data_IF_511598574613
#
_entry.id   IF_511598574613
#
_cell.length_a   1.000
_cell.length_b   1.000
_cell.length_c   1.000
_cell.angle_alpha   90.00
_cell.angle_beta   90.00
_cell.angle_gamma   90.00
#
_symmetry.space_group_name_H-M   'P 1'
#
loop_
_entity.id
_entity.type
_entity.pdbx_description
1 polymer ?
#
# COMPACT_ATOMS: atom_id res chain seq x y z
N UNK A 1 -27.69 38.26 -79.52
CA UNK A 1 -27.75 38.79 -78.28
C UNK A 1 -27.47 37.30 -77.51
N UNK A 2 -26.69 36.78 -77.22
CA UNK A 2 -26.73 35.96 -76.01
C UNK A 2 -25.67 36.43 -75.06
N UNK A 3 -26.40 35.97 -73.66
CA UNK A 3 -26.06 36.38 -72.57
C UNK A 3 -25.30 35.34 -71.89
N UNK A 4 -23.43 34.83 -72.04
CA UNK A 4 -22.80 34.23 -71.31
C UNK A 4 -22.93 34.14 -69.46
N UNK A 5 -23.42 33.21 -69.09
CA UNK A 5 -23.48 32.87 -68.02
C UNK A 5 -22.25 32.37 -67.56
N UNK A 6 -21.31 33.19 -66.54
CA UNK A 6 -19.97 32.62 -65.86
C UNK A 6 -20.56 31.69 -64.87
N UNK A 7 -20.45 30.43 -64.88
CA UNK A 7 -20.43 29.88 -63.61
C UNK A 7 -18.60 29.53 -62.77
N UNK A 8 -19.17 30.16 -61.64
CA UNK A 8 -18.06 30.34 -60.31
C UNK A 8 -18.27 29.14 -59.48
N UNK A 9 -17.16 28.49 -59.76
CA UNK A 9 -16.73 27.31 -59.09
C UNK A 9 -15.93 27.81 -57.52
N UNK A 10 -16.74 27.42 -56.32
CA UNK A 10 -16.07 27.45 -54.84
C UNK A 10 -15.57 26.67 -54.60
N UNK A 11 -13.72 26.34 -54.44
CA UNK A 11 -13.22 25.05 -54.44
C UNK A 11 -13.07 25.50 -52.49
N UNK A 12 -13.88 24.71 -51.87
CA UNK A 12 -14.05 24.80 -50.50
C UNK A 12 -12.99 23.41 -49.99
N UNK A 13 -11.59 24.05 -49.55
CA UNK A 13 -10.86 23.40 -49.43
C UNK A 13 -10.95 22.99 -47.49
N UNK A 14 -11.72 21.34 -47.64
CA UNK A 14 -11.53 21.06 -46.10
C UNK A 14 -10.17 20.98 -45.86
N UNK A 15 -9.41 21.97 -44.48
CA UNK A 15 -8.33 20.97 -44.04
C UNK A 15 -8.89 20.33 -42.88
N UNK A 16 -8.62 19.20 -43.34
CA UNK A 16 -9.19 18.01 -41.72
C UNK A 16 -7.97 18.13 -41.24
N UNK A 17 -8.24 18.72 -39.85
CA UNK A 17 -7.04 18.71 -38.67
C UNK A 17 -7.31 17.11 -38.53
N UNK A 18 -6.68 16.62 -38.62
CA UNK A 18 -5.87 15.02 -37.57
C UNK A 18 -5.93 15.15 -36.73
N UNK A 19 -6.25 15.71 -35.53
CA UNK A 19 -6.23 15.78 -33.99
C UNK A 19 -5.80 14.17 -33.85
N UNK A 20 -4.29 14.25 -33.86
CA UNK A 20 -3.78 13.21 -33.08
C UNK A 20 -3.84 13.18 -31.46
N UNK A 21 -5.62 12.71 -31.62
CA UNK A 21 -5.74 12.22 -30.00
C UNK A 21 -4.61 10.96 -29.56
N UNK A 22 -3.65 11.29 -28.32
CA UNK A 22 -2.48 11.21 -27.48
C UNK A 22 -3.40 10.39 -26.88
N UNK A 23 -3.51 8.74 -27.24
CA UNK A 23 -3.91 7.52 -26.63
C UNK A 23 -3.64 7.51 -25.65
N UNK A 24 -4.13 8.42 -23.69
CA UNK A 24 -3.59 8.25 -23.17
C UNK A 24 -2.86 6.58 -22.71
N UNK A 25 -1.89 6.63 -22.11
CA UNK A 25 -0.74 5.51 -22.02
C UNK A 25 -1.83 4.83 -20.59
N UNK A 26 -2.47 3.42 -21.10
CA UNK A 26 -3.28 2.83 -20.07
C UNK A 26 -2.11 2.53 -19.20
N UNK A 27 -1.53 2.70 -17.73
CA UNK A 27 -0.87 1.69 -17.45
C UNK A 27 -0.65 0.08 -17.18
N UNK A 28 -0.05 -0.02 -17.12
CA UNK A 28 0.98 -1.05 -16.84
C UNK A 28 -0.09 -1.98 -15.52
N UNK A 29 -0.03 -2.97 -15.50
CA UNK A 29 -0.63 -3.94 -14.33
C UNK A 29 0.90 -4.79 -13.91
N UNK A 30 1.66 -4.66 -12.87
CA UNK A 30 2.58 -5.34 -12.27
C UNK A 30 2.42 -6.31 -11.31
N UNK A 31 2.12 -7.30 -11.27
CA UNK A 31 2.12 -8.00 -9.72
C UNK A 31 3.67 -8.63 -9.19
N UNK A 32 3.57 -8.46 -8.09
CA UNK A 32 4.75 -7.83 -7.26
C UNK A 32 4.28 -9.68 -5.61
N UNK A 33 4.69 -10.57 -5.84
CA UNK A 33 4.64 -11.36 -5.18
C UNK A 33 5.64 -11.06 -3.55
N UNK A 34 4.61 -11.22 -2.68
CA UNK A 34 5.06 -11.78 -0.86
C UNK A 34 6.71 -12.42 -0.97
N UNK A 35 6.67 -13.19 -1.76
CA UNK A 35 7.90 -14.12 -1.92
C UNK A 35 9.44 -12.79 -1.63
N UNK A 36 9.19 -11.72 -2.07
CA UNK A 36 10.29 -10.59 -2.23
C UNK A 36 10.05 -9.62 -1.04
N UNK A 37 9.80 -10.35 0.16
CA UNK A 37 9.83 -9.22 1.80
C UNK A 37 10.76 -9.33 1.99
N UNK A 38 11.15 -7.38 3.00
CA UNK A 38 12.18 -7.38 3.90
C UNK A 38 11.65 -7.04 5.47
N UNK A 39 12.58 -7.05 6.03
CA UNK A 39 12.30 -6.58 7.62
C UNK A 39 12.42 -5.01 8.13
N UNK A 40 13.35 -4.86 7.04
CA UNK A 40 13.66 -3.22 7.00
C UNK A 40 13.68 -2.22 6.02
N UNK A 41 13.17 -1.57 5.40
CA UNK A 41 12.85 -0.68 4.71
C UNK A 41 14.39 -0.23 4.29
N UNK A 42 14.57 -0.42 3.16
CA UNK A 42 15.97 0.24 2.70
C UNK A 42 17.38 -0.93 2.81
N UNK A 43 16.81 -2.09 3.25
CA UNK A 43 18.08 -3.15 3.90
C UNK A 43 18.78 -3.76 1.99
N UNK A 44 17.94 -3.63 1.23
CA UNK A 44 17.98 -3.99 -0.41
C UNK A 44 17.93 -2.70 -0.98
N UNK A 45 19.04 -2.58 -1.95
CA UNK A 45 19.04 -1.54 -3.08
C UNK A 45 18.49 -2.28 -4.30
N UNK A 46 18.56 -3.54 -4.36
CA UNK A 46 18.06 -4.21 -5.83
C UNK A 46 16.25 -4.03 -6.34
N UNK A 47 15.68 -3.43 -6.54
CA UNK A 47 14.61 -3.14 -6.91
C UNK A 47 14.23 -4.88 -7.61
N UNK A 48 12.83 -5.08 -7.07
CA UNK A 48 12.20 -6.52 -6.98
C UNK A 48 11.14 -6.05 -8.44
N UNK A 49 11.07 -5.25 -8.81
CA UNK A 49 10.03 -4.59 -10.28
C UNK A 49 10.51 -3.05 -10.27
N UNK A 50 10.10 -2.90 -11.25
CA UNK A 50 9.99 -0.88 -11.86
C UNK A 50 8.34 -0.84 -12.31
N UNK A 51 8.15 0.37 -12.01
CA UNK A 51 6.64 1.30 -12.54
C UNK A 51 7.21 2.28 -13.02
N UNK A 52 6.25 2.47 -13.68
CA UNK A 52 5.82 4.24 -13.87
C UNK A 52 5.13 5.09 -13.50
N UNK A 53 4.46 6.41 -13.58
CA UNK A 53 3.87 7.25 -13.39
C UNK A 53 2.65 6.33 -13.74
N UNK A 54 1.46 6.21 -13.61
CA UNK A 54 0.26 5.73 -13.98
C UNK A 54 -0.05 4.19 -14.02
N UNK A 55 1.08 3.48 -13.59
CA UNK A 55 1.17 2.00 -13.64
C UNK A 55 0.72 1.43 -12.47
N UNK A 56 -0.34 0.49 -12.28
CA UNK A 56 -1.19 -0.05 -11.18
C UNK A 56 0.02 -1.43 -10.58
N UNK A 57 -0.10 -1.35 -9.20
CA UNK A 57 0.64 -2.16 -8.55
C UNK A 57 -0.15 -3.09 -8.33
N UNK A 58 -0.39 -4.66 -8.47
CA UNK A 58 -0.95 -6.09 -7.75
C UNK A 58 0.14 -6.09 -6.49
N UNK A 59 0.00 -6.08 -5.51
CA UNK A 59 1.13 -6.50 -4.67
C UNK A 59 0.58 -7.41 -3.28
N UNK A 60 0.82 -8.55 -3.21
CA UNK A 60 0.80 -9.48 -2.16
C UNK A 60 1.59 -9.03 -1.20
N UNK A 61 1.07 -9.59 -0.19
CA UNK A 61 1.26 -8.89 1.17
C UNK A 61 1.14 -10.32 2.38
N UNK A 62 2.43 -10.06 2.86
CA UNK A 62 2.45 -11.56 4.37
C UNK A 62 1.97 -10.74 5.35
N UNK A 63 1.36 -11.57 6.72
CA UNK A 63 0.63 -10.74 7.61
C UNK A 63 1.48 -10.90 8.42
N UNK A 64 1.39 -9.59 10.05
CA UNK A 64 2.51 -9.26 10.44
C UNK A 64 3.46 -10.14 11.37
N UNK A 65 2.91 -11.18 11.24
CA UNK A 65 4.11 -12.10 11.81
C UNK A 65 4.53 -13.13 10.97
N UNK A 66 4.67 -12.59 9.83
CA UNK A 66 4.80 -14.03 8.74
C UNK A 66 5.26 -15.17 8.60
N UNK A 67 3.57 -15.16 8.34
CA UNK A 67 2.94 -16.42 8.90
C UNK A 67 3.55 -17.28 9.97
N UNK A 68 4.26 -16.95 11.04
CA UNK A 68 4.90 -18.01 11.86
C UNK A 68 3.51 -18.65 12.53
N UNK A 69 2.41 -17.64 12.93
CA UNK A 69 1.03 -18.23 13.97
C UNK A 69 -0.23 -18.75 12.82
N UNK A 70 -0.28 -19.93 13.35
CA UNK A 70 -1.16 -20.97 12.30
C UNK A 70 -2.20 -21.05 13.21
N UNK A 71 -2.48 -21.20 14.34
CA UNK A 71 -3.52 -21.63 15.30
C UNK A 71 -3.29 -20.89 16.68
N UNK A 72 -4.57 -20.55 17.12
CA UNK A 72 -4.67 -19.73 18.47
C UNK A 72 -4.35 -20.72 19.61
N UNK A 73 -3.20 -21.74 19.40
CA UNK A 73 -2.56 -22.68 20.47
C UNK A 73 -1.23 -21.95 20.25
N UNK A 74 -0.82 -21.00 19.42
CA UNK A 74 0.57 -20.55 18.94
C UNK A 74 0.72 -19.50 19.91
N UNK A 75 1.88 -19.79 20.75
CA UNK A 75 2.43 -19.09 21.99
C UNK A 75 3.69 -17.78 21.22
N UNK A 76 3.04 -16.53 21.28
CA UNK A 76 3.63 -15.48 21.09
C UNK A 76 5.01 -15.08 21.16
N UNK A 77 5.78 -15.67 21.85
CA UNK A 77 7.15 -16.37 22.69
C UNK A 77 7.85 -17.00 21.89
N UNK A 78 6.69 -18.01 20.90
CA UNK A 78 7.77 -18.91 20.42
C UNK A 78 8.14 -18.66 18.79
N UNK A 79 7.68 -17.48 18.28
CA UNK A 79 8.17 -16.89 17.12
C UNK A 79 8.99 -16.20 17.18
N UNK A 80 9.93 -16.01 15.97
CA UNK A 80 11.48 -15.10 15.70
C UNK A 80 10.96 -13.70 15.65
N UNK A 81 11.15 -12.76 16.42
CA UNK A 81 10.69 -11.49 16.06
C UNK A 81 11.36 -10.64 15.11
N UNK A 82 12.86 -10.81 14.80
CA UNK A 82 13.69 -10.65 14.08
C UNK A 82 12.81 -10.32 12.16
N UNK A 83 11.56 -11.51 12.43
CA UNK A 83 10.80 -11.95 11.18
C UNK A 83 9.14 -10.84 11.47
N UNK A 84 8.92 -10.07 12.14
CA UNK A 84 7.71 -9.18 11.85
C UNK A 84 8.10 -8.11 11.34
N UNK A 85 6.78 -7.65 11.01
CA UNK A 85 5.91 -6.80 10.07
C UNK A 85 7.01 -6.56 8.69
N UNK A 86 6.74 -7.70 7.94
CA UNK A 86 7.17 -7.78 6.70
C UNK A 86 6.40 -7.12 5.67
N UNK A 87 7.40 -6.18 5.19
CA UNK A 87 7.09 -5.66 3.58
C UNK A 87 7.48 -5.80 2.54
N UNK A 88 6.99 -6.16 1.58
CA UNK A 88 7.05 -6.17 -0.15
C UNK A 88 7.52 -5.41 -0.74
N UNK A 89 8.75 -5.51 -1.33
CA UNK A 89 9.37 -4.45 -2.33
C UNK A 89 11.15 -4.91 -2.26
N UNK A 90 11.88 -3.75 -2.28
CA UNK A 90 11.56 -2.70 -3.10
C UNK A 90 11.01 -2.50 -4.25
N UNK A 91 10.22 -1.57 -4.70
CA UNK A 91 9.63 -1.65 -5.65
C UNK A 91 10.27 0.02 -6.30
N UNK A 92 10.63 0.03 -7.71
CA UNK A 92 11.73 1.11 -8.16
C UNK A 92 10.20 2.08 -8.92
N UNK A 93 10.41 3.26 -8.84
CA UNK A 93 9.15 3.97 -9.53
C UNK A 93 10.36 5.02 -10.45
N UNK A 94 9.82 4.84 -11.55
CA UNK A 94 11.02 5.22 -12.70
C UNK A 94 10.66 7.14 -13.15
N UNK A 95 11.78 7.44 -12.90
CA UNK A 95 11.27 9.21 -12.54
C UNK A 95 11.42 9.53 -11.38
N UNK A 96 11.39 8.63 -10.57
CA UNK A 96 11.14 9.26 -8.99
C UNK A 96 12.66 10.09 -8.45
N UNK A 97 13.23 11.08 -8.01
CA UNK A 97 14.12 11.55 -7.60
C UNK A 97 13.89 12.34 -6.28
N UNK A 98 15.11 12.63 -5.46
CA UNK A 98 15.11 12.66 -3.88
C UNK A 98 14.54 14.40 -4.24
N UNK A 99 13.60 14.69 -2.89
CA UNK A 99 12.32 15.70 -3.36
C UNK A 99 11.91 15.99 -3.86
N UNK A 100 11.31 14.81 -4.85
CA UNK A 100 9.89 14.32 -5.24
C UNK A 100 8.90 14.40 -4.15
N UNK A 101 7.28 14.20 -4.44
CA UNK A 101 6.70 13.33 -3.69
C UNK A 101 5.93 11.78 -4.37
N UNK A 102 5.71 10.73 -3.83
CA UNK A 102 5.35 9.69 -4.88
C UNK A 102 4.24 9.60 -4.15
N UNK A 103 3.40 9.94 -5.12
CA UNK A 103 1.61 9.29 -4.82
C UNK A 103 1.77 7.78 -5.19
N UNK A 104 0.75 7.36 -4.25
CA UNK A 104 0.16 6.22 -3.71
C UNK A 104 -1.56 6.35 -3.72
N UNK A 105 -1.90 5.88 -4.56
CA UNK A 105 -3.63 5.43 -4.91
C UNK A 105 -3.76 4.38 -4.10
N UNK A 106 -4.23 4.13 -3.08
CA UNK A 106 -4.99 2.63 -2.90
C UNK A 106 -6.27 2.71 -3.24
N UNK A 107 -6.56 0.95 -4.58
CA UNK A 107 -7.50 0.99 -5.28
C UNK A 107 -8.83 -0.06 -4.51
N UNK A 108 -8.10 -1.40 -3.71
CA UNK A 108 -8.35 -2.17 -3.34
C UNK A 108 -7.48 -3.20 -2.57
N UNK A 109 -8.28 -3.34 -1.13
CA UNK A 109 -7.34 -4.78 -0.25
C UNK A 109 -7.98 -5.94 -0.60
N UNK A 110 -8.03 -6.59 -0.37
CA UNK A 110 -8.29 -7.97 -0.73
C UNK A 110 -7.93 -9.04 0.35
N UNK A 111 -8.00 -8.94 1.58
CA UNK A 111 -8.11 -9.96 2.63
C UNK A 111 -7.98 -11.16 2.48
N UNK A 112 -6.91 -11.70 3.30
CA UNK A 112 -7.05 -13.83 3.43
C UNK A 112 -8.54 -13.83 3.91
N UNK A 113 -8.69 -14.91 3.66
CA UNK A 113 -9.47 -15.84 4.42
C UNK A 113 -9.23 -16.27 5.98
N UNK A 114 -8.76 -15.45 7.21
CA UNK A 114 -8.35 -15.76 8.46
C UNK A 114 -7.47 -14.57 8.40
N UNK A 115 -7.58 -13.84 9.87
CA UNK A 115 -6.10 -13.01 10.54
C UNK A 115 -6.19 -13.29 11.81
N UNK A 116 -5.30 -12.75 12.45
CA UNK A 116 -4.40 -13.42 13.79
C UNK A 116 -4.40 -11.92 14.83
N UNK A 117 -4.73 -11.84 15.52
CA UNK A 117 -4.69 -10.94 16.90
C UNK A 117 -3.74 -11.76 17.91
N UNK A 118 -3.16 -11.53 19.14
CA UNK A 118 -2.43 -11.31 20.39
C UNK A 118 -2.47 -9.99 21.03
N UNK A 119 -2.47 -10.59 22.11
CA UNK A 119 -2.83 -9.42 23.27
C UNK A 119 -1.29 -10.10 24.19
N UNK A 120 -0.47 -9.20 24.63
CA UNK A 120 0.49 -9.51 25.27
C UNK A 120 0.93 -8.30 26.41
N UNK A 121 0.89 -9.43 27.98
CA UNK A 121 1.54 -8.50 28.99
C UNK A 121 2.36 -7.29 28.98
N UNK A 122 1.86 -6.16 29.32
CA UNK A 122 2.74 -4.89 28.87
C UNK A 122 2.78 -4.00 27.40
N UNK A 123 1.68 -4.90 26.50
CA UNK A 123 1.38 -3.78 25.47
C UNK A 123 0.33 -3.10 25.18
N UNK A 124 0.01 -2.03 24.55
CA UNK A 124 -1.51 -1.71 24.29
C UNK A 124 -1.70 -0.97 25.56
N UNK A 125 -2.76 -0.20 25.44
CA UNK A 125 -3.13 0.61 26.44
C UNK A 125 -3.54 0.12 27.65
N UNK A 126 -3.92 -0.92 28.03
CA UNK A 126 -3.87 -1.52 29.40
C UNK A 126 -3.19 -2.37 29.10
N UNK A 127 -1.66 -2.37 29.78
CA UNK A 127 -1.03 -3.33 29.75
C UNK A 127 -0.65 -4.26 31.40
N UNK A 128 -1.37 -3.56 32.55
CA UNK A 128 -1.67 -4.53 33.39
C UNK A 128 -3.16 -5.09 33.48
N UNK A 129 -3.97 -5.10 32.61
CA UNK A 129 -5.17 -6.14 32.39
C UNK A 129 -4.66 -7.27 31.53
N UNK A 130 -3.95 -7.40 30.70
CA UNK A 130 -3.39 -8.62 29.92
C UNK A 130 -2.71 -9.51 30.78
N UNK A 131 -2.96 -10.37 32.02
CA UNK A 131 -1.94 -11.17 32.58
C UNK A 131 -1.38 -12.54 31.89
N UNK A 132 -1.54 -12.96 30.71
CA UNK A 132 -1.06 -13.94 29.87
C UNK A 132 -1.51 -13.48 28.61
N UNK A 133 0.14 -14.03 27.50
CA UNK A 133 -0.26 -14.01 26.19
C UNK A 133 -1.26 -14.50 25.66
N UNK A 134 -2.44 -14.00 24.74
CA UNK A 134 -3.05 -14.81 24.45
C UNK A 134 -3.28 -14.53 22.56
N UNK A 135 -3.26 -15.88 21.91
CA UNK A 135 -3.60 -15.53 20.08
C UNK A 135 -4.72 -16.19 19.95
N UNK A 136 -5.40 -15.59 19.29
CA UNK A 136 -6.61 -15.69 18.28
C UNK A 136 -6.02 -15.75 16.86
N UNK A 137 -6.76 -16.94 16.11
CA UNK A 137 -7.09 -16.95 14.97
C UNK A 137 -8.46 -17.00 14.39
N UNK A 138 -8.62 -16.09 13.81
CA UNK A 138 -9.81 -15.28 13.37
C UNK A 138 -10.35 -15.63 11.68
N UNK A 139 -11.11 -16.45 11.86
CA UNK A 139 -11.95 -16.68 10.32
C UNK A 139 -12.22 -15.22 9.71
N UNK A 140 -12.58 -15.29 8.51
CA UNK A 140 -12.77 -13.75 7.60
C UNK A 140 -13.49 -14.97 6.48
N UNK A 141 -15.06 -14.39 6.94
CA UNK A 141 -16.19 -15.08 5.86
C UNK A 141 -16.71 -14.04 5.50
N UNK A 142 -16.64 -14.08 3.70
CA UNK A 142 -17.09 -12.66 3.22
C UNK A 142 -16.61 -11.00 3.52
N UNK A 143 -17.60 -10.62 4.48
CA UNK A 143 -17.12 -9.07 4.74
C UNK A 143 -16.95 -9.22 6.12
N UNK A 144 -17.01 -9.98 6.92
CA UNK A 144 -16.83 -10.49 8.21
C UNK A 144 -15.59 -11.04 8.73
N UNK A 145 -15.21 -10.56 9.83
CA UNK A 145 -14.49 -11.67 10.88
C UNK A 145 -15.26 -12.19 12.20
N UNK A 146 -14.85 -13.39 12.24
CA UNK A 146 -16.03 -14.32 13.03
C UNK A 146 -15.03 -14.35 14.02
N UNK A 147 -15.97 -13.38 15.10
CA UNK A 147 -14.80 -13.28 16.59
C UNK A 147 -15.31 -15.08 17.25
N UNK A 148 -16.43 -15.29 17.31
CA UNK A 148 -16.92 -16.44 17.72
C UNK A 148 -18.78 -16.53 17.79
N UNK A 149 -19.56 -17.14 17.70
CA UNK A 149 -20.64 -18.07 17.94
C UNK A 149 -21.76 -16.38 17.51
N UNK A 150 -21.70 -15.73 18.77
CA UNK A 150 -22.56 -14.47 18.84
C UNK A 150 -22.15 -13.11 18.16
N UNK A 151 -20.44 -12.80 17.82
CA UNK A 151 -20.07 -11.53 17.76
C UNK A 151 -19.14 -11.98 16.15
N UNK A 152 -19.71 -11.08 15.48
CA UNK A 152 -19.17 -10.79 14.45
C UNK A 152 -18.41 -9.13 13.89
N UNK A 153 -17.61 -8.96 13.36
CA UNK A 153 -16.65 -7.64 13.02
C UNK A 153 -17.15 -7.61 11.50
N UNK A 154 -17.48 -6.49 11.01
CA UNK A 154 -17.45 -6.09 9.43
C UNK A 154 -15.50 -5.77 9.06
N UNK A 155 -15.33 -6.07 8.22
CA UNK A 155 -13.84 -5.97 7.82
C UNK A 155 -13.84 -4.59 7.17
N UNK A 156 -12.93 -3.85 7.81
CA UNK A 156 -12.38 -2.30 7.71
C UNK A 156 -10.83 -2.84 6.96
N UNK A 157 -10.46 -3.28 5.50
CA UNK A 157 -8.88 -3.42 5.29
C UNK A 157 -8.05 -2.09 5.37
N UNK A 158 -6.61 -2.01 5.41
CA UNK A 158 -5.84 -1.30 6.03
C UNK A 158 -4.65 -1.53 5.53
N UNK A 159 -3.42 -0.68 4.95
CA UNK A 159 -1.99 -1.07 5.27
C UNK A 159 -1.29 -0.48 6.42
N UNK A 160 -1.13 -1.01 7.46
CA UNK A 160 -0.16 -0.71 8.99
C UNK A 160 1.40 -0.13 7.50
N UNK A 161 1.98 -1.02 7.16
CA UNK A 161 3.31 -0.16 6.72
C UNK A 161 3.32 -0.19 5.51
N UNK A 162 3.74 1.36 4.59
CA UNK A 162 3.98 1.44 3.57
C UNK A 162 4.58 2.92 4.01
N UNK A 163 6.10 3.02 3.37
CA UNK A 163 6.91 3.92 3.32
C UNK A 163 7.72 3.25 2.11
N UNK A 164 8.95 4.33 1.76
CA UNK A 164 10.09 4.52 1.04
C UNK A 164 11.43 4.58 1.49
N UNK A 165 12.31 3.76 0.85
CA UNK A 165 14.07 4.01 1.49
C UNK A 165 14.36 5.04 2.03
N UNK A 166 14.48 5.31 2.78
CA UNK A 166 15.17 6.34 4.11
C UNK A 166 16.55 6.92 2.74
N UNK A 167 16.50 7.93 4.05
CA UNK A 167 17.98 8.60 3.71
C UNK A 167 19.03 8.26 4.72
N UNK A 168 19.71 6.97 4.03
CA UNK A 168 20.95 6.72 5.68
C UNK A 168 20.77 4.86 5.68
N UNK A 169 20.76 5.50 7.00
CA UNK A 169 20.49 3.58 7.12
C UNK A 169 19.01 3.26 7.49
N UNK A 170 18.99 1.60 7.02
CA UNK A 170 17.97 1.03 6.68
C UNK A 170 17.52 0.97 8.62
N UNK A 171 15.32 1.27 7.89
CA UNK A 171 14.47 1.64 9.21
C UNK A 171 13.55 -0.25 9.23
N UNK A 172 13.81 -0.51 10.43
CA UNK A 172 12.86 -1.56 10.82
C UNK A 172 11.54 -1.69 10.20
N UNK A 173 10.94 -2.39 9.44
CA UNK A 173 9.49 -2.27 9.16
C UNK A 173 8.09 -1.76 10.19
N UNK A 174 8.73 -3.02 11.59
CA UNK A 174 7.81 -1.86 12.64
C UNK A 174 7.81 -0.51 13.14
N UNK A 175 9.08 0.54 12.32
CA UNK A 175 8.66 1.59 12.90
C UNK A 175 8.15 2.46 12.25
N UNK A 176 7.74 3.70 12.47
CA UNK A 176 7.38 5.16 11.76
C UNK A 176 8.28 5.49 11.49
N UNK A 177 8.41 6.85 10.18
CA UNK A 177 9.44 8.09 10.27
C UNK A 177 8.78 8.88 10.07
N UNK A 178 10.00 9.42 8.74
CA UNK A 178 9.43 10.52 7.76
C UNK A 178 9.61 9.96 6.21
N UNK A 179 9.75 8.85 6.17
CA UNK A 179 9.99 7.71 5.28
C UNK A 179 8.92 7.18 4.75
N UNK A 180 7.88 7.26 5.87
CA UNK A 180 6.56 6.23 5.91
C UNK A 180 6.95 5.36 7.02
N UNK A 181 6.95 4.17 6.77
CA UNK A 181 6.91 2.67 7.50
C UNK A 181 5.71 2.34 8.02
N UNK A 182 5.83 1.65 9.54
CA UNK A 182 4.71 1.33 10.62
C UNK A 182 3.75 2.39 10.68
N UNK A 183 3.00 3.07 9.81
CA UNK A 183 1.87 4.63 10.74
C UNK A 183 0.67 3.89 11.45
N UNK A 184 0.15 2.43 10.97
CA UNK A 184 -0.75 2.32 11.79
C UNK A 184 -1.91 2.99 11.75
N UNK A 185 -2.22 3.66 10.55
CA UNK A 185 -3.12 4.44 10.68
C UNK A 185 -4.70 4.33 9.79
N UNK A 186 -5.73 3.57 10.15
CA UNK A 186 -6.66 3.29 9.76
C UNK A 186 -7.68 3.74 8.80
N UNK A 187 -6.91 4.55 8.23
CA UNK A 187 -7.31 5.71 7.57
C UNK A 187 -6.77 5.41 5.96
N UNK A 188 -5.28 4.13 5.84
CA UNK A 188 -4.85 3.76 4.87
C UNK A 188 -5.37 2.85 4.11
N UNK A 189 -6.83 2.93 4.15
CA UNK A 189 -7.72 1.96 3.25
C UNK A 189 -7.66 2.46 1.67
N UNK A 190 -8.45 1.51 1.24
CA UNK A 190 -9.48 1.93 0.04
C UNK A 190 -9.78 3.23 0.02
N UNK A 191 -9.46 3.79 -1.26
CA UNK A 191 -9.88 5.22 -1.53
C UNK A 191 -9.04 5.92 -0.77
N UNK A 192 -7.86 5.95 -0.19
CA UNK A 192 -7.14 6.87 0.30
C UNK A 192 -5.78 7.22 -0.91
N UNK A 193 -4.88 8.05 -0.23
CA UNK A 193 -3.68 8.45 -1.53
C UNK A 193 -2.46 8.93 -0.18
N UNK A 194 -1.59 8.09 -0.41
CA UNK A 194 -0.69 8.06 0.50
C UNK A 194 0.21 9.23 -0.39
N UNK A 195 0.79 10.35 -0.29
CA UNK A 195 2.13 10.83 -0.14
C UNK A 195 2.86 10.98 0.82
N UNK A 196 4.01 10.28 -0.29
CA UNK A 196 5.12 10.14 0.79
C UNK A 196 6.67 10.41 0.02
N UNK A 197 7.44 11.33 0.75
CA UNK A 197 9.14 12.09 -0.12
C UNK A 197 9.64 10.97 -0.27
N UNK A 198 10.41 11.57 -1.70
CA UNK A 198 11.46 10.40 -2.12
C UNK A 198 12.70 11.24 -1.82
N UNK A 199 13.22 10.00 -1.13
CA UNK A 199 14.65 10.26 -0.86
C UNK A 199 16.01 9.69 -1.11
N UNK A 200 15.74 8.74 -2.40
CA UNK A 200 16.70 8.26 -3.00
C UNK A 200 15.98 8.04 -4.36
N UNK A 201 16.83 7.72 -5.25
CA UNK A 201 16.77 7.79 -6.96
C UNK A 201 15.37 6.30 -6.79
N UNK A 202 14.62 6.78 -7.40
CA UNK A 202 13.53 5.18 -7.52
C UNK A 202 12.41 5.47 -7.02
N UNK A 203 12.63 6.39 -5.41
CA UNK A 203 11.99 5.84 -4.07
C UNK A 203 11.73 5.02 -3.62
N UNK A 204 12.14 3.69 -4.16
CA UNK A 204 12.03 2.36 -3.86
C UNK A 204 10.89 2.20 -2.60
N UNK A 205 9.67 1.86 -2.93
CA UNK A 205 7.96 1.69 -2.83
C UNK A 205 8.87 0.33 -2.11
N UNK A 206 7.72 0.34 -0.24
CA UNK A 206 7.75 -0.30 0.31
C UNK A 206 6.22 -1.10 0.58
N UNK A 207 5.48 -1.69 0.68
CA UNK A 207 4.62 -2.04 1.61
C UNK A 207 3.72 -3.26 2.19
N UNK A 208 3.19 -3.46 3.11
CA UNK A 208 3.22 -4.59 3.90
C UNK A 208 2.57 -4.70 4.82
N UNK A 209 2.17 -5.44 6.04
CA UNK A 209 1.46 -5.60 7.26
C UNK A 209 -0.35 -4.52 7.00
N UNK A 210 -1.34 -5.52 6.86
CA UNK A 210 -1.91 -5.47 6.53
C UNK A 210 -3.26 -5.81 7.09
N UNK A 211 -3.85 -5.09 7.48
CA UNK A 211 -5.36 -5.48 8.54
C UNK A 211 -6.61 -5.59 8.17
N UNK A 212 -7.74 -6.40 8.83
CA UNK A 212 -8.61 -6.89 8.45
C UNK A 212 -9.43 -5.80 9.07
N UNK A 213 -9.21 -5.30 9.73
CA UNK A 213 -9.40 -3.74 11.05
C UNK A 213 -8.54 -3.75 11.50
N UNK A 214 -8.58 -2.31 12.40
CA UNK A 214 -7.60 -1.26 12.83
C UNK A 214 -8.78 -0.43 13.32
N UNK A 215 -8.61 -0.65 15.40
CA UNK A 215 -8.66 0.61 15.93
C UNK A 215 -8.17 1.75 15.83
N UNK A 216 -8.53 3.24 15.75
CA UNK A 216 -7.57 3.82 16.29
C UNK A 216 -6.64 3.71 17.26
N UNK A 217 -5.08 3.98 17.21
CA UNK A 217 -3.99 3.88 17.92
C UNK A 217 -3.80 2.56 18.24
N UNK A 218 -4.13 1.76 17.26
CA UNK A 218 -3.94 -0.09 17.69
C UNK A 218 -4.03 -0.34 18.79
N UNK A 219 -4.62 0.37 19.80
CA UNK A 219 -4.57 0.27 21.40
C UNK A 219 -4.80 -1.42 21.71
N UNK A 220 -4.51 -2.17 21.15
CA UNK A 220 -4.24 -3.73 21.60
C UNK A 220 -2.76 -4.06 21.28
N UNK A 221 -1.97 -3.03 20.30
CA UNK A 221 -1.05 -3.51 19.82
C UNK A 221 -0.36 -4.38 18.62
N UNK A 222 -1.71 -4.69 18.07
CA UNK A 222 -1.60 -5.65 17.06
C UNK A 222 -3.57 -5.49 16.76
N UNK A 223 -3.49 -5.31 15.08
CA UNK A 223 -4.98 -4.87 14.36
C UNK A 223 -5.30 -6.96 14.74
N UNK A 224 -6.78 -6.72 13.56
CA UNK A 224 -6.61 -8.17 13.06
C UNK A 224 -5.79 -8.34 11.70
N UNK A 225 -4.34 -9.41 12.09
CA UNK A 225 -3.12 -9.22 11.32
C UNK A 225 -3.71 -10.54 10.17
N UNK A 226 -3.46 -9.85 8.93
CA UNK A 226 -3.68 -10.78 7.62
C UNK A 226 -2.90 -10.56 6.40
N UNK A 227 -2.78 -12.20 5.83
CA UNK A 227 -2.20 -11.64 4.48
C UNK A 227 -3.29 -10.75 3.29
N UNK A 228 -2.82 -9.71 2.05
CA UNK A 228 -3.72 -9.21 1.52
C UNK A 228 -2.97 -9.35 0.08
N UNK A 229 -4.12 -8.96 -0.86
CA UNK A 229 -3.51 -8.17 -2.49
C UNK A 229 -4.04 -6.86 -2.12
N UNK A 230 -3.02 -5.95 -2.29
CA UNK A 230 -3.25 -4.61 -2.39
C UNK A 230 -2.76 -4.21 -3.53
N UNK A 231 -4.16 -3.63 -4.10
CA UNK A 231 -4.29 -2.87 -5.92
C UNK A 231 -3.74 -1.28 -5.30
N UNK A 232 -2.61 -0.88 -6.20
CA UNK A 232 -2.59 0.62 -5.98
C UNK A 232 -1.93 1.59 -7.21
N UNK A 233 -2.41 2.70 -7.30
CA UNK A 233 -1.60 3.46 -8.49
C UNK A 233 -0.79 4.25 -8.20
N UNK A 234 0.46 4.74 -8.93
CA UNK A 234 1.60 5.17 -8.28
C UNK A 234 1.97 6.27 -9.18
N UNK A 235 2.38 7.84 -8.88
CA UNK A 235 2.44 8.60 -9.16
C UNK A 235 3.90 9.49 -8.60
N UNK A 236 4.07 10.41 -9.47
CA UNK A 236 5.20 11.34 -8.88
C UNK A 236 4.98 12.68 -9.39
N UNK A 237 5.11 13.48 -7.89
CA UNK A 237 4.89 14.73 -8.54
C UNK A 237 6.00 15.62 -7.94
N UNK A 238 6.77 16.35 -9.13
CA UNK A 238 7.86 16.56 -8.80
C UNK A 238 8.31 17.98 -7.99
N UNK A 239 9.58 18.01 -7.67
CA UNK A 239 10.21 19.42 -6.92
C UNK A 239 9.32 19.40 -5.87
N UNK A 240 8.33 19.04 -4.92
CA UNK A 240 7.48 19.38 -4.35
C UNK A 240 8.02 19.61 -2.74
N UNK A 241 8.94 19.62 -2.12
CA UNK A 241 9.74 19.15 -0.84
C UNK A 241 9.13 18.43 0.65
N UNK A 242 8.74 17.79 0.23
CA UNK A 242 7.82 17.41 1.08
C UNK A 242 8.49 16.15 1.89
N UNK A 243 8.80 16.93 3.22
CA UNK A 243 9.53 16.13 4.41
C UNK A 243 8.42 14.59 5.13
N UNK A 244 7.67 14.70 5.14
CA UNK A 244 6.78 13.92 5.88
C UNK A 244 5.44 13.21 5.06
N UNK A 245 5.16 11.93 5.73
CA UNK A 245 3.84 11.42 4.83
C UNK A 245 2.75 12.24 5.44
N UNK A 246 1.98 12.49 3.97
CA UNK A 246 0.64 13.38 3.99
C UNK A 246 -0.64 12.39 3.60
N UNK A 247 -1.71 12.15 3.96
CA UNK A 247 -2.78 11.26 3.78
C UNK A 247 -3.75 12.21 3.18
N UNK A 248 -4.23 12.12 2.03
CA UNK A 248 -5.35 12.50 1.34
C UNK A 248 -6.29 11.39 1.65
N UNK A 249 -7.90 12.00 2.07
CA UNK A 249 -8.90 10.89 1.70
C UNK A 249 -9.74 12.02 1.54
N UNK A 250 -10.99 11.70 0.38
CA UNK A 250 -12.40 12.47 0.23
C UNK A 250 -13.53 12.30 1.29
#
# INVERSE_FOLDING_TARGET
MGKAVALLVVLVLMLGVVGTGLAADKGRIIHVSREHKVFAIGESSTPIAKARPGDILVIETEDCFDNQIQSSEDVIESIDFNRVNPATGPIYIEGAEPGDTLVVDILSIEVADRGVMVAIPGMGVLPDEVQTPTTRVLPIVGNKIIWDENLSLPIRPMVGVIGVTPKGDPIPCGSPGDHGGNMDTAEIGAGCRVNLPVNVEGAMLHLGDCHAIQADGEVCGTGVECRAVVTVRVDVKKNTGLERPVLEKD
#
